data_IF_826223606611
#
_entry.id   IF_826223606611
#
_cell.length_a   1.000
_cell.length_b   1.000
_cell.length_c   1.000
_cell.angle_alpha   90.00
_cell.angle_beta   90.00
_cell.angle_gamma   90.00
#
_symmetry.space_group_name_H-M   'P 1'
#
loop_
_entity.id
_entity.type
_entity.pdbx_description
1 polymer ?
#
# COMPACT_ATOMS: atom_id res chain seq x y z
N UNK A 1 3.08 -5.05 -1.13
CA UNK A 1 3.38 -6.62 -1.10
C UNK A 1 1.91 -7.34 -1.53
N UNK A 2 2.61 -8.21 -2.52
CA UNK A 2 1.21 -9.00 -2.63
C UNK A 2 2.41 -11.05 -3.13
N UNK A 3 1.77 -11.70 -2.60
CA UNK A 3 2.12 -12.84 -2.65
C UNK A 3 1.74 -13.78 -3.80
N UNK A 4 1.08 -13.35 -4.91
CA UNK A 4 0.42 -13.83 -6.24
C UNK A 4 1.49 -14.14 -7.24
N UNK A 5 1.22 -14.76 -7.67
CA UNK A 5 2.19 -15.71 -8.91
C UNK A 5 2.99 -16.73 -8.62
N UNK A 6 3.98 -16.78 -9.46
CA UNK A 6 4.75 -17.91 -9.49
C UNK A 6 5.82 -18.55 -8.31
N UNK A 7 6.30 -17.43 -7.30
CA UNK A 7 7.05 -18.01 -5.85
C UNK A 7 6.07 -18.15 -5.02
N UNK A 8 6.69 -19.29 -4.89
CA UNK A 8 5.59 -19.84 -2.79
C UNK A 8 6.22 -19.55 -2.09
N UNK A 9 7.64 -18.68 -2.33
CA UNK A 9 8.00 -18.24 -0.95
C UNK A 9 7.45 -17.41 0.21
N UNK A 10 7.67 -17.51 1.28
CA UNK A 10 6.70 -16.57 2.16
C UNK A 10 7.75 -16.04 3.34
N UNK A 11 8.69 -15.04 3.25
CA UNK A 11 10.01 -14.33 3.63
C UNK A 11 9.27 -14.44 5.56
N UNK A 12 10.03 -14.87 6.71
CA UNK A 12 9.62 -14.56 7.95
C UNK A 12 9.86 -12.71 7.70
N UNK A 13 8.85 -12.12 9.01
CA UNK A 13 8.54 -11.00 9.00
C UNK A 13 10.27 -10.29 9.13
N UNK A 14 11.17 -10.85 9.86
CA UNK A 14 12.57 -10.54 10.24
C UNK A 14 13.08 -10.44 8.92
N UNK A 15 13.01 -11.45 7.97
CA UNK A 15 13.71 -11.55 6.05
C UNK A 15 12.99 -10.27 5.85
N UNK A 16 11.49 -9.93 5.25
CA UNK A 16 10.65 -9.10 4.80
C UNK A 16 11.67 -7.71 5.11
N UNK A 17 11.80 -7.41 6.39
CA UNK A 17 12.11 -6.16 7.50
C UNK A 17 13.65 -5.81 6.43
N UNK A 18 13.98 -6.85 6.58
CA UNK A 18 15.99 -6.82 5.94
C UNK A 18 15.57 -6.47 4.66
N UNK A 19 14.36 -6.70 3.54
CA UNK A 19 14.83 -6.34 2.35
C UNK A 19 13.56 -4.86 2.19
N UNK A 20 13.03 -5.31 2.99
CA UNK A 20 11.93 -3.35 3.47
C UNK A 20 13.16 -2.33 3.55
N UNK A 21 13.45 -2.55 4.39
CA UNK A 21 15.12 -1.76 4.77
C UNK A 21 15.91 -1.07 3.92
N UNK A 22 16.47 -2.35 2.63
CA UNK A 22 17.16 -2.11 2.10
C UNK A 22 16.70 -1.60 0.93
N UNK A 23 15.60 -1.66 0.58
CA UNK A 23 14.58 -0.80 -0.24
C UNK A 23 14.26 0.81 -0.11
N UNK A 24 13.80 1.06 1.36
CA UNK A 24 13.52 2.06 1.80
C UNK A 24 14.16 2.88 1.78
N UNK A 25 15.67 2.53 1.97
CA UNK A 25 17.12 3.72 2.22
C UNK A 25 16.78 4.36 1.28
N UNK A 26 17.47 4.35 0.24
CA UNK A 26 17.41 4.98 -1.26
C UNK A 26 16.72 5.37 -1.82
N UNK A 27 15.62 4.90 -1.89
CA UNK A 27 14.42 5.22 -2.37
C UNK A 27 13.88 6.51 -1.98
N UNK A 28 13.65 6.33 -0.20
CA UNK A 28 13.27 7.45 0.54
C UNK A 28 14.09 8.63 0.59
N UNK A 29 15.99 8.61 0.56
CA UNK A 29 16.46 9.41 0.17
C UNK A 29 16.46 9.72 -0.99
N UNK A 30 16.10 9.33 -2.31
CA UNK A 30 16.32 9.74 -3.27
C UNK A 30 14.63 10.70 -3.64
N UNK A 31 13.57 10.46 -3.01
CA UNK A 31 12.16 10.87 -3.31
C UNK A 31 11.59 11.87 -2.39
N UNK A 32 12.87 12.10 -1.14
CA UNK A 32 12.38 12.62 -0.11
C UNK A 32 11.37 12.74 0.88
N UNK A 33 10.14 11.63 0.59
CA UNK A 33 8.95 11.04 0.79
C UNK A 33 8.91 9.90 1.01
N UNK A 34 8.30 9.51 2.56
CA UNK A 34 7.84 8.19 3.01
C UNK A 34 7.11 7.19 2.15
N UNK A 35 7.56 6.52 1.63
CA UNK A 35 6.93 5.57 0.64
C UNK A 35 5.57 5.05 1.49
N UNK A 36 4.32 4.39 0.72
CA UNK A 36 3.48 4.25 1.50
C UNK A 36 3.28 2.64 0.88
N UNK A 37 2.95 1.51 1.89
CA UNK A 37 2.83 0.50 1.51
C UNK A 37 1.50 -0.11 0.86
N UNK A 38 1.31 -0.65 0.15
CA UNK A 38 0.49 -1.68 -0.67
C UNK A 38 0.41 -2.76 -0.04
N UNK A 39 -0.42 -3.51 0.44
CA UNK A 39 -0.98 -4.54 1.17
C UNK A 39 -2.30 -5.09 0.69
N UNK A 40 -1.77 -6.71 -0.12
CA UNK A 40 -3.51 -7.27 -0.01
C UNK A 40 -3.79 -8.18 0.90
N UNK A 41 -4.96 -8.52 1.73
CA UNK A 41 -5.34 -9.14 2.83
C UNK A 41 -4.69 -9.94 3.11
N UNK A 42 -4.01 -11.27 2.33
CA UNK A 42 -3.39 -12.00 3.34
C UNK A 42 -1.77 -11.53 3.70
N UNK A 43 -1.28 -10.57 2.77
CA UNK A 43 0.16 -9.78 3.36
C UNK A 43 -0.42 -9.11 4.69
N UNK A 44 -1.47 -8.11 4.65
CA UNK A 44 -1.99 -7.56 6.18
C UNK A 44 -2.10 -8.88 6.90
N UNK A 45 -2.59 -9.33 6.99
CA UNK A 45 -2.71 -10.66 7.98
C UNK A 45 -1.63 -10.99 8.26
N UNK A 46 -0.47 -11.33 7.80
CA UNK A 46 0.73 -11.99 8.09
C UNK A 46 1.91 -10.90 8.50
N UNK A 47 2.08 -9.63 8.14
CA UNK A 47 2.33 -8.64 8.04
C UNK A 47 2.55 -7.27 8.95
N UNK A 48 1.63 -7.01 8.57
CA UNK A 48 1.12 -5.61 9.16
C UNK A 48 1.48 -4.86 10.45
N UNK A 49 1.38 -6.10 11.67
CA UNK A 49 1.82 -5.99 12.99
C UNK A 49 3.74 -5.47 12.57
N UNK A 50 4.47 -6.37 12.14
CA UNK A 50 5.60 -6.55 12.70
C UNK A 50 6.88 -5.94 11.65
N UNK A 51 6.47 -5.46 10.27
CA UNK A 51 6.57 -4.97 9.27
C UNK A 51 6.99 -3.36 9.49
N UNK A 52 8.07 -3.13 9.23
CA UNK A 52 8.86 -1.13 9.59
C UNK A 52 7.27 -0.50 9.16
N UNK A 53 6.73 0.24 10.09
CA UNK A 53 5.56 1.35 9.75
C UNK A 53 5.63 2.10 9.11
N UNK A 54 4.96 1.98 8.23
CA UNK A 54 4.36 2.97 6.63
C UNK A 54 3.27 3.42 6.76
N UNK A 55 2.27 3.90 5.98
CA UNK A 55 1.32 4.24 5.71
C UNK A 55 0.94 3.32 4.87
N UNK A 56 -0.30 2.93 5.29
CA UNK A 56 -0.55 1.75 4.20
C UNK A 56 -2.11 1.89 3.14
N UNK A 57 -1.84 1.68 1.98
CA UNK A 57 -2.83 1.28 0.91
C UNK A 57 -3.35 -0.26 0.99
N UNK A 58 -4.80 -0.59 1.54
CA UNK A 58 -5.03 -1.98 1.82
C UNK A 58 -5.67 -2.24 0.33
N UNK A 59 -5.64 -3.05 -0.08
CA UNK A 59 -6.49 -3.72 -1.53
C UNK A 59 -7.48 -4.98 -0.89
N UNK A 60 -8.73 -4.49 -0.25
CA UNK A 60 -9.93 -5.26 -0.01
C UNK A 60 -10.90 -5.32 -0.90
N UNK A 61 -11.18 -6.68 -1.57
CA UNK A 61 -12.06 -6.07 -2.79
C UNK A 61 -13.56 -5.99 -2.42
N UNK A 62 -14.73 -5.32 -2.54
CA UNK A 62 -15.50 -5.26 -2.77
C UNK A 62 -16.52 -5.34 -0.78
N UNK A 63 -15.08 -5.32 0.19
CA UNK A 63 -15.65 -5.58 1.79
C UNK A 63 -13.94 -4.28 1.85
N UNK A 64 -15.18 -3.60 3.08
CA UNK A 64 -13.80 -2.85 4.01
C UNK A 64 -12.74 -3.18 4.30
N UNK A 65 -11.51 -2.87 4.65
CA UNK A 65 -10.56 -3.66 5.20
C UNK A 65 -11.01 -3.51 6.80
N UNK A 66 -10.79 -4.95 7.11
CA UNK A 66 -10.98 -4.80 8.70
C UNK A 66 -9.90 -4.28 9.37
N UNK A 67 -8.59 -4.34 8.84
CA UNK A 67 -7.86 -2.65 9.97
C UNK A 67 -8.16 -1.30 9.20
N UNK A 68 -8.27 -0.48 9.99
CA UNK A 68 -8.65 0.76 10.25
C UNK A 68 -7.46 1.88 9.71
N UNK A 69 -6.34 1.50 10.11
CA UNK A 69 -4.99 1.97 9.81
C UNK A 69 -4.54 2.08 8.45
N UNK A 70 -5.34 2.58 7.37
CA UNK A 70 -5.06 2.68 6.31
C UNK A 70 -4.93 4.87 5.82
N UNK A 71 -4.16 4.86 4.69
CA UNK A 71 -4.44 6.17 3.58
C UNK A 71 -4.96 6.06 2.57
N UNK A 72 -5.46 4.84 1.95
CA UNK A 72 -5.36 4.72 0.47
C UNK A 72 -6.41 3.19 0.88
N UNK A 73 -7.51 2.97 0.35
CA UNK A 73 -8.32 1.58 -0.47
C UNK A 73 -8.59 1.41 -1.42
N UNK A 74 -7.52 0.24 -2.34
CA UNK A 74 -8.45 -0.24 -3.43
C UNK A 74 -9.54 -1.43 -3.09
N UNK A 75 -10.98 -1.05 -3.55
CA UNK A 75 -11.94 -0.92 -3.22
C UNK A 75 -12.82 -2.12 -4.26
N UNK A 76 -12.03 -1.81 -5.53
CA UNK A 76 -12.48 -2.54 -6.93
C UNK A 76 -11.23 -2.55 -7.69
N UNK A 77 -11.21 -3.64 -8.92
CA UNK A 77 -10.08 -3.97 -9.68
C UNK A 77 -10.78 -4.12 -11.49
N UNK A 78 -12.40 -3.81 -11.15
CA UNK A 78 -12.76 -4.03 -12.89
C UNK A 78 -13.40 -2.59 -13.46
N UNK A 79 -12.86 -1.65 -12.30
CA UNK A 79 -13.71 -0.55 -12.63
C UNK A 79 -13.89 0.17 -14.02
N UNK A 80 -14.47 1.26 -14.39
CA UNK A 80 -14.56 1.91 -15.64
C UNK A 80 -14.70 3.31 -15.47
N UNK A 81 -13.47 4.30 -15.96
CA UNK A 81 -13.42 5.67 -15.43
C UNK A 81 -13.39 6.27 -17.14
N UNK A 82 -14.11 7.39 -17.41
CA UNK A 82 -14.28 7.57 -19.43
C UNK A 82 -12.50 8.35 -19.16
N UNK A 83 -12.07 7.81 -20.43
CA UNK A 83 -10.40 8.23 -20.97
C UNK A 83 -9.63 7.08 -20.38
N UNK A 84 -10.48 5.59 -19.79
CA UNK A 84 -9.55 5.03 -19.76
C UNK A 84 -10.08 3.70 -20.30
N UNK A 85 -9.63 3.16 -21.19
CA UNK A 85 -9.78 1.54 -22.12
C UNK A 85 -9.47 0.36 -20.64
N UNK A 86 -10.34 -0.38 -20.92
CA UNK A 86 -10.05 -1.79 -20.29
C UNK A 86 -10.40 -1.51 -18.80
N UNK A 87 -10.31 -2.67 -17.97
CA UNK A 87 -10.16 -2.57 -16.44
C UNK A 87 -9.64 -1.70 -15.62
N UNK A 88 -10.25 -0.91 -14.53
CA UNK A 88 -9.52 -0.16 -13.68
C UNK A 88 -9.29 -0.07 -12.19
N UNK A 89 -9.06 0.01 -11.92
CA UNK A 89 -8.51 -0.06 -10.00
C UNK A 89 -9.25 0.90 -9.19
N UNK A 90 -10.13 0.98 -9.12
CA UNK A 90 -10.56 2.65 -8.13
C UNK A 90 -10.29 2.42 -6.65
N UNK A 91 -9.99 3.57 -6.02
CA UNK A 91 -9.31 3.58 -4.90
C UNK A 91 -10.10 4.56 -4.40
N UNK A 92 -9.93 4.49 -2.79
CA UNK A 92 -11.02 5.75 -1.89
C UNK A 92 -9.24 6.13 -0.99
N UNK A 93 -9.08 7.60 -0.85
CA UNK A 93 -8.68 8.23 0.09
C UNK A 93 -9.18 8.33 1.64
N UNK A 94 -8.74 8.06 2.61
CA UNK A 94 -9.10 7.96 3.84
C UNK A 94 -8.96 9.64 4.17
N UNK A 95 -10.08 10.38 3.93
CA UNK A 95 -10.23 11.84 4.67
C UNK A 95 -10.14 12.50 3.78
N UNK A 96 -9.64 13.73 3.23
CA UNK A 96 -10.28 15.00 2.33
C UNK A 96 -9.29 15.23 1.43
N UNK A 97 -9.67 16.69 0.90
CA UNK A 97 -8.40 17.50 0.04
C UNK A 97 -7.55 17.62 0.84
N UNK A 98 -7.55 18.20 1.77
CA UNK A 98 -6.38 18.44 2.86
C UNK A 98 -5.47 17.64 3.16
N UNK A 99 -6.07 16.24 3.52
CA UNK A 99 -5.52 15.00 3.61
C UNK A 99 -4.42 15.07 2.04
N UNK A 100 -5.19 14.55 1.25
CA UNK A 100 -4.60 14.55 -0.22
C UNK A 100 -3.46 15.90 -0.33
N UNK A 101 -3.53 16.81 -0.24
CA UNK A 101 -2.38 17.90 -0.24
C UNK A 101 -1.22 17.75 0.82
N UNK A 102 -1.55 17.59 1.83
CA UNK A 102 -0.54 16.75 3.72
C UNK A 102 0.18 15.64 2.43
N UNK A 103 0.24 15.11 1.49
CA UNK A 103 0.71 14.14 0.68
C UNK A 103 1.75 14.10 0.05
N UNK A 104 1.43 15.34 -0.87
CA UNK A 104 2.20 16.17 -1.56
C UNK A 104 3.32 17.14 -1.05
N UNK A 105 2.51 17.89 -0.07
CA UNK A 105 3.70 18.41 0.90
C UNK A 105 4.87 18.15 0.84
N UNK A 106 6.14 19.14 0.52
CA UNK A 106 7.96 19.01 1.20
C UNK A 106 7.80 18.46 2.73
N UNK A 107 8.36 17.18 2.85
CA UNK A 107 8.52 16.98 4.37
C UNK A 107 9.35 18.22 4.91
N UNK A 108 9.07 18.64 6.46
CA UNK A 108 9.78 20.33 6.79
C UNK A 108 11.48 19.82 7.03
#
# INVERSE_FOLDING_TARGET
IEFGGNCPQRPSPEQLNTELAAFLGPVEAAFGKQAIFYLTDEAADAYSATIIARRRWLRSLAIRPRENDWIYWQYHNMGRVDGIEGDVDLNVLKGSRETLAGLFAATP
#
